data_IF_496098342513
#
_entry.id   IF_496098342513
#
_cell.length_a   1.000
_cell.length_b   1.000
_cell.length_c   1.000
_cell.angle_alpha   90.00
_cell.angle_beta   90.00
_cell.angle_gamma   90.00
#
_symmetry.space_group_name_H-M   'P 1'
#
loop_
_entity.id
_entity.type
_entity.pdbx_description
1 polymer ?
#
# COMPACT_ATOMS: atom_id res chain seq x y z
N UNK A 1 0.93 11.21 -8.35
CA UNK A 1 2.23 9.90 -7.72
C UNK A 1 1.70 10.79 -5.95
N UNK A 2 0.93 9.60 -5.03
CA UNK A 2 1.05 10.29 -3.41
C UNK A 2 2.39 10.35 -3.14
N UNK A 3 3.47 9.20 -3.53
CA UNK A 3 4.32 9.55 -2.93
C UNK A 3 5.50 9.61 -3.88
N UNK A 4 5.99 11.20 -4.16
CA UNK A 4 6.97 11.04 -5.00
C UNK A 4 8.39 10.56 -5.36
N UNK A 5 8.78 10.29 -4.16
CA UNK A 5 9.92 9.83 -3.89
C UNK A 5 9.89 8.03 -3.46
N UNK A 6 8.69 7.83 -3.89
CA UNK A 6 8.90 6.26 -4.18
C UNK A 6 8.48 5.46 -2.99
N UNK A 7 8.40 6.41 -1.90
CA UNK A 7 8.40 5.53 -0.56
C UNK A 7 7.27 4.57 -0.46
N UNK A 8 6.58 3.96 0.24
CA UNK A 8 5.94 3.08 0.74
C UNK A 8 4.77 3.85 2.04
N UNK A 9 6.21 4.55 2.94
CA UNK A 9 5.74 4.95 4.07
C UNK A 9 5.05 6.32 3.66
N UNK A 10 5.21 6.81 2.95
CA UNK A 10 4.46 8.13 2.52
C UNK A 10 3.20 8.31 1.72
N UNK A 11 2.83 7.28 0.98
CA UNK A 11 1.86 6.46 0.53
C UNK A 11 0.89 6.20 1.75
N UNK A 12 1.21 5.15 2.51
CA UNK A 12 0.82 4.94 4.16
C UNK A 12 0.35 5.50 4.78
N UNK A 13 0.66 6.88 4.66
CA UNK A 13 0.28 7.89 5.72
C UNK A 13 -0.30 8.79 5.01
N UNK A 14 -0.28 9.00 3.98
CA UNK A 14 -1.54 9.71 3.29
C UNK A 14 -2.61 9.01 3.23
N UNK A 15 -2.84 7.58 2.57
CA UNK A 15 -3.50 7.04 2.65
C UNK A 15 -4.24 6.06 3.88
N UNK A 16 -3.46 6.79 5.29
CA UNK A 16 -4.11 5.99 6.31
C UNK A 16 -5.85 6.01 6.91
N UNK A 17 -6.11 6.97 6.59
CA UNK A 17 -7.78 7.08 6.64
C UNK A 17 -8.65 7.12 5.59
N UNK A 18 -8.49 6.47 4.74
CA UNK A 18 -8.89 5.94 3.43
C UNK A 18 -9.66 4.23 3.93
N UNK A 19 -10.66 4.31 3.49
CA UNK A 19 -10.97 2.87 3.53
C UNK A 19 -10.64 2.01 2.58
N UNK A 20 -11.48 0.22 2.89
CA UNK A 20 -10.11 -0.72 1.90
C UNK A 20 -10.27 -1.18 0.32
N UNK A 21 -11.34 -0.05 0.49
CA UNK A 21 -11.71 -0.22 -1.25
C UNK A 21 -11.19 1.05 -1.75
N UNK A 22 -11.05 2.14 -1.24
CA UNK A 22 -10.43 3.42 -1.30
C UNK A 22 -8.71 2.85 -1.33
N UNK A 23 -8.42 2.52 -0.43
CA UNK A 23 -6.88 1.92 -0.74
C UNK A 23 -6.03 1.15 -1.47
N UNK A 24 -7.06 0.18 -2.16
CA UNK A 24 -7.02 -0.81 -3.01
C UNK A 24 -6.85 0.15 -4.19
N UNK A 25 -7.82 1.38 -4.76
CA UNK A 25 -7.86 1.86 -6.32
C UNK A 25 -6.81 3.19 -5.71
N UNK A 26 -6.26 3.72 -4.52
CA UNK A 26 -5.12 4.38 -4.62
C UNK A 26 -3.87 3.74 -5.15
N UNK A 27 -3.72 2.78 -4.56
CA UNK A 27 -2.37 1.43 -4.38
C UNK A 27 -2.51 1.41 -5.55
N UNK A 28 -3.37 0.82 -6.65
CA UNK A 28 -3.78 0.28 -8.04
C UNK A 28 -2.97 1.26 -9.14
N UNK A 29 -3.53 2.44 -8.35
CA UNK A 29 -2.81 4.22 -9.42
C UNK A 29 -2.06 4.75 -8.96
N UNK A 30 -1.42 4.48 -7.82
CA UNK A 30 0.37 4.59 -7.69
C UNK A 30 1.00 3.94 -7.74
N UNK A 31 0.62 1.92 -8.22
CA UNK A 31 1.57 1.33 -9.03
C UNK A 31 1.44 1.68 -10.76
N UNK A 32 0.27 1.72 -10.96
CA UNK A 32 0.53 2.33 -12.51
C UNK A 32 1.17 3.78 -12.58
N UNK A 33 1.69 4.84 -11.71
CA UNK A 33 2.27 6.00 -12.35
C UNK A 33 3.64 5.57 -11.57
N UNK A 34 4.20 4.64 -10.53
CA UNK A 34 5.73 4.24 -10.51
C UNK A 34 6.18 3.73 -11.57
N UNK A 35 5.53 2.58 -11.95
CA UNK A 35 5.22 1.72 -13.65
C UNK A 35 5.74 2.56 -14.64
N UNK A 36 5.25 3.84 -14.82
CA UNK A 36 5.79 4.55 -16.10
C UNK A 36 6.60 5.26 -15.43
N UNK A 37 6.96 6.00 -14.25
CA UNK A 37 7.95 6.75 -13.90
C UNK A 37 9.05 5.32 -14.26
N UNK A 38 9.30 4.32 -13.81
CA UNK A 38 10.53 3.61 -13.93
C UNK A 38 10.69 2.99 -15.30
N UNK A 39 9.69 2.85 -15.79
CA UNK A 39 9.56 2.87 -17.50
C UNK A 39 10.35 4.01 -18.26
N UNK A 40 9.87 5.54 -18.03
CA UNK A 40 10.90 6.45 -18.25
C UNK A 40 12.19 6.95 -17.82
N UNK A 41 12.18 6.54 -16.72
CA UNK A 41 13.91 6.37 -16.55
C UNK A 41 14.74 5.41 -17.04
N UNK A 42 14.20 4.00 -17.13
CA UNK A 42 14.86 3.16 -17.86
C UNK A 42 15.18 3.75 -18.86
N UNK A 43 14.12 4.18 -19.76
CA UNK A 43 14.92 5.16 -21.14
C UNK A 43 15.82 6.21 -21.29
N UNK A 44 15.79 6.53 -20.17
CA UNK A 44 16.67 7.81 -20.25
C UNK A 44 17.96 7.45 -19.39
N UNK A 45 18.56 6.40 -19.08
CA UNK A 45 19.55 6.04 -18.32
C UNK A 45 19.39 6.42 -16.96
N UNK A 46 18.92 7.59 -16.49
CA UNK A 46 19.08 8.09 -15.60
C UNK A 46 19.44 7.60 -14.15
N UNK A 47 20.89 7.40 -13.76
CA UNK A 47 20.98 6.52 -12.29
C UNK A 47 20.63 8.06 -11.30
N UNK A 48 19.94 6.72 -10.46
CA UNK A 48 19.86 7.71 -9.16
C UNK A 48 18.21 7.98 -8.46
N UNK A 49 17.18 8.18 -9.04
CA UNK A 49 15.94 8.06 -8.69
C UNK A 49 15.56 6.92 -7.92
N UNK A 50 14.80 6.88 -6.96
CA UNK A 50 14.61 5.84 -5.52
C UNK A 50 13.84 4.32 -6.83
N UNK A 51 14.38 3.38 -6.22
CA UNK A 51 13.86 2.48 -7.03
C UNK A 51 12.45 2.21 -6.99
N UNK A 52 11.76 2.91 -8.24
CA UNK A 52 10.00 2.77 -7.81
C UNK A 52 9.84 1.65 -9.01
N UNK A 53 10.51 0.65 -9.51
CA UNK A 53 10.42 -0.75 -9.82
C UNK A 53 9.80 -1.39 -8.55
N UNK A 54 10.62 -1.41 -7.81
CA UNK A 54 10.43 -1.62 -6.59
C UNK A 54 9.06 -1.35 -5.73
N UNK A 55 9.21 -0.44 -5.49
CA UNK A 55 8.11 0.38 -5.28
C UNK A 55 6.52 0.37 -5.73
N UNK A 56 6.80 -0.39 -6.89
CA UNK A 56 5.31 -0.65 -8.09
C UNK A 56 5.22 -2.05 -7.27
N UNK A 57 6.53 -2.87 -7.32
CA UNK A 57 5.97 -4.30 -6.70
C UNK A 57 5.41 -4.29 -5.39
N UNK A 58 5.60 -2.84 -4.20
CA UNK A 58 5.59 -3.80 -2.84
C UNK A 58 3.91 -3.04 -3.03
N UNK A 59 3.15 -2.26 -3.76
CA UNK A 59 2.27 -1.55 -3.70
C UNK A 59 1.29 -2.84 -4.83
N UNK A 60 1.90 -3.44 -5.38
CA UNK A 60 0.87 -4.63 -6.19
C UNK A 60 0.83 -5.55 -4.91
N UNK A 61 1.84 -5.93 -4.34
CA UNK A 61 1.38 -7.24 -3.32
C UNK A 61 0.88 -6.72 -2.33
N UNK A 62 0.79 -4.90 -2.10
CA UNK A 62 0.16 -4.48 -0.61
C UNK A 62 -1.58 -4.84 -1.46
N UNK A 63 -1.99 -4.56 -2.56
CA UNK A 63 -3.84 -4.53 -3.18
C UNK A 63 -3.38 -5.83 -3.07
N UNK A 64 -2.68 -6.86 -2.94
CA UNK A 64 -2.99 -7.95 -3.23
C UNK A 64 -3.51 -8.82 -2.10
N UNK A 65 -2.85 -8.50 -1.03
CA UNK A 65 -2.97 -8.32 0.68
C UNK A 65 -4.44 -8.08 1.25
N UNK A 66 -4.47 -6.86 0.54
CA UNK A 66 -5.84 -6.34 0.84
C UNK A 66 -6.66 -7.08 0.49
N UNK A 67 -7.20 -7.32 -0.52
CA UNK A 67 -7.89 -8.12 -1.27
C UNK A 67 -8.06 -9.66 -0.69
N UNK A 68 -6.75 -9.95 -0.62
CA UNK A 68 -6.93 -11.33 0.20
C UNK A 68 -7.82 -11.18 2.06
N UNK A 69 -7.13 -10.59 2.42
CA UNK A 69 -7.62 -10.19 3.75
C UNK A 69 -9.41 -9.81 3.33
N UNK A 70 -9.49 -9.23 2.83
CA UNK A 70 -11.35 -8.76 2.67
C UNK A 70 -12.18 -10.04 1.83
N UNK A 71 -11.03 -10.88 1.15
CA UNK A 71 -11.54 -12.27 0.86
C UNK A 71 -11.30 -13.54 1.68
N UNK A 72 -10.85 -13.48 2.87
CA UNK A 72 -10.54 -14.69 3.90
C UNK A 72 -11.35 -14.41 4.94
N UNK A 73 -12.65 -15.57 4.88
CA UNK A 73 -13.32 -15.59 6.03
C UNK A 73 -12.07 -15.88 7.41
N UNK A 74 -12.60 -15.18 8.08
CA UNK A 74 -11.69 -15.19 9.55
C UNK A 74 -10.74 -16.14 9.83
N UNK A 75 -9.71 -16.39 9.82
CA UNK A 75 -8.16 -17.29 10.40
C UNK A 75 -7.66 -17.34 9.17
N UNK A 76 -6.27 -16.96 9.08
CA UNK A 76 -5.29 -16.92 8.29
C UNK A 76 -4.17 -17.08 9.48
N UNK A 77 -3.31 -18.32 9.77
CA UNK A 77 -2.35 -18.37 10.65
C UNK A 77 -0.83 -17.90 10.28
N UNK A 78 -0.85 -16.57 9.23
CA UNK A 78 0.19 -15.85 8.49
C UNK A 78 0.76 -15.14 9.60
N UNK A 79 2.30 -14.93 9.89
CA UNK A 79 2.95 -13.99 10.81
C UNK A 79 2.75 -12.97 10.62
N UNK A 80 2.80 -13.09 8.70
CA UNK A 80 2.52 -11.21 8.21
C UNK A 80 1.03 -10.94 8.43
N UNK A 81 -0.12 -11.36 8.15
CA UNK A 81 -1.24 -11.35 8.59
C UNK A 81 -1.78 -10.85 9.91
N UNK A 82 -0.85 -11.62 11.15
CA UNK A 82 -0.94 -11.28 12.86
C UNK A 82 -0.50 -9.77 12.95
N UNK A 83 0.68 -9.69 12.16
CA UNK A 83 1.10 -7.96 12.41
C UNK A 83 0.36 -6.76 11.58
N UNK A 84 -0.32 -7.09 10.51
CA UNK A 84 -1.13 -6.29 9.93
C UNK A 84 -2.87 -6.29 10.34
N UNK A 85 -3.13 -7.37 11.40
CA UNK A 85 -4.47 -7.75 11.64
C UNK A 85 -4.22 -7.18 13.15
N UNK A 86 -2.77 -6.84 14.07
CA UNK A 86 -2.57 -6.27 15.39
C UNK A 86 -2.46 -4.55 14.82
N UNK A 87 -2.05 -3.97 13.83
CA UNK A 87 -1.88 -2.78 13.37
C UNK A 87 -3.46 -2.33 13.10
N UNK A 88 -3.96 -3.15 12.06
CA UNK A 88 -5.88 -2.99 12.44
C UNK A 88 -6.49 -2.17 13.53
N UNK A 89 -6.62 -3.32 14.18
CA UNK A 89 -7.33 -3.24 15.95
C UNK A 89 -6.92 -2.48 16.60
N UNK A 90 -5.42 -1.92 16.61
CA UNK A 90 -4.86 -1.10 17.10
C UNK A 90 -5.46 0.83 17.12
N UNK A 91 -5.64 0.93 15.57
CA UNK A 91 -5.97 1.79 15.05
C UNK A 91 -8.03 2.43 15.23
N UNK A 92 -8.76 1.17 14.43
CA UNK A 92 -9.86 1.19 14.43
C UNK A 92 -10.56 1.02 16.03
N UNK A 93 -10.36 0.43 16.81
CA UNK A 93 -10.68 1.17 17.97
C UNK A 93 -10.84 2.02 18.64
N UNK A 94 -10.26 3.30 18.35
CA UNK A 94 -10.28 4.99 18.89
C UNK A 94 -11.21 5.40 18.50
N UNK A 95 -11.98 4.65 17.45
CA UNK A 95 -13.82 5.46 17.51
C UNK A 95 -14.99 4.85 17.58
N UNK A 96 -14.68 3.78 18.96
CA UNK A 96 -16.28 3.39 19.42
C UNK A 96 -15.94 3.72 21.01
N UNK A 97 -16.16 5.09 20.72
CA UNK A 97 -15.99 5.68 22.45
C UNK A 97 -16.08 7.31 22.21
N UNK A 98 -17.13 7.59 21.66
CA UNK A 98 -18.42 9.27 21.55
C UNK A 98 -19.45 8.62 21.99
N UNK A 99 -20.27 8.05 22.87
CA UNK A 99 -21.48 7.74 23.03
C UNK A 99 -21.65 9.40 23.16
#
# INVERSE_FOLDING_TARGET
>A
MISESCDIKEFLDAAKNKDISELILLADREALEAWRMSRRHKKRNEKGMGDCGRYETLLKEFTRYLRSANSLPKKSNDPLYSTLHQFHEKHLSSKSSRA
#
